data_IF_600044960338
#
_entry.id   IF_600044960338
#
_cell.length_a   1.000
_cell.length_b   1.000
_cell.length_c   1.000
_cell.angle_alpha   90.00
_cell.angle_beta   90.00
_cell.angle_gamma   90.00
#
_symmetry.space_group_name_H-M   'P 1'
#
loop_
_entity.id
_entity.type
_entity.pdbx_description
1 polymer ?
#
# COMPACT_ATOMS: atom_id res chain seq x y z
N UNK A 1 -9.45 -14.58 -2.88
CA UNK A 1 -8.24 -14.22 -3.26
C UNK A 1 -8.47 -15.23 -4.75
N UNK A 2 -7.49 -14.43 -5.98
CA UNK A 2 -8.18 -15.61 -7.20
C UNK A 2 -6.78 -15.29 -7.61
N UNK A 3 -6.90 -16.35 -8.51
CA UNK A 3 -5.20 -16.82 -9.31
C UNK A 3 -5.76 -15.60 -10.61
N UNK A 4 -4.52 -15.24 -11.12
CA UNK A 4 -4.37 -14.74 -12.36
C UNK A 4 -3.93 -15.49 -13.15
N UNK A 5 -4.56 -16.13 -14.65
CA UNK A 5 -4.07 -17.11 -15.46
C UNK A 5 -3.40 -16.29 -16.37
N UNK A 6 -2.40 -17.76 -16.90
CA UNK A 6 -1.88 -16.97 -18.19
C UNK A 6 -2.59 -16.18 -19.49
N UNK A 7 -3.22 -16.51 -19.75
CA UNK A 7 -4.53 -16.19 -20.72
C UNK A 7 -4.74 -14.37 -19.82
N UNK A 8 -4.97 -14.20 -19.28
CA UNK A 8 -5.36 -12.76 -18.16
C UNK A 8 -4.37 -12.03 -17.77
N UNK A 9 -3.26 -12.62 -17.56
CA UNK A 9 -1.94 -11.91 -17.44
C UNK A 9 -1.69 -10.84 -18.34
N UNK A 10 -2.00 -11.44 -19.38
CA UNK A 10 -1.31 -9.89 -20.94
C UNK A 10 -2.15 -8.24 -20.29
N UNK A 11 -3.50 -8.91 -20.17
CA UNK A 11 -4.18 -7.31 -20.00
C UNK A 11 -3.74 -6.69 -18.52
N UNK A 12 -3.17 -7.55 -17.31
CA UNK A 12 -2.85 -7.36 -16.29
C UNK A 12 -1.32 -6.42 -16.89
N UNK A 13 -0.56 -6.70 -17.43
CA UNK A 13 0.42 -6.53 -17.68
C UNK A 13 0.68 -5.03 -18.45
N UNK A 14 -0.59 -5.13 -19.11
CA UNK A 14 -0.77 -3.98 -20.12
C UNK A 14 -1.46 -2.70 -19.09
N UNK A 15 -2.27 -2.82 -18.32
CA UNK A 15 -2.48 -1.66 -17.47
C UNK A 15 -1.65 -1.77 -16.27
N UNK A 16 -0.32 -2.17 -16.43
CA UNK A 16 0.38 -2.16 -15.25
C UNK A 16 1.03 -0.84 -15.91
N UNK A 17 1.75 -1.68 -17.75
CA UNK A 17 2.09 -0.23 -18.46
C UNK A 17 1.86 0.95 -19.03
N UNK A 18 0.38 0.84 -18.77
CA UNK A 18 -0.30 2.31 -18.67
C UNK A 18 -0.25 2.93 -17.73
N UNK A 19 -0.21 2.30 -16.39
CA UNK A 19 -0.14 3.39 -15.06
C UNK A 19 1.27 3.68 -14.99
N UNK A 20 2.18 2.60 -15.37
CA UNK A 20 3.87 3.18 -14.88
C UNK A 20 3.96 4.57 -16.50
N UNK A 21 3.62 4.67 -17.45
CA UNK A 21 3.73 5.71 -18.08
C UNK A 21 3.02 6.62 -17.81
N UNK A 22 1.63 6.80 -17.39
CA UNK A 22 1.13 8.07 -17.01
C UNK A 22 1.60 8.70 -15.67
N UNK A 23 1.61 7.86 -14.64
CA UNK A 23 2.50 8.18 -13.72
C UNK A 23 4.23 9.08 -13.57
N UNK A 24 5.22 7.90 -14.59
CA UNK A 24 5.79 8.85 -15.04
C UNK A 24 6.29 10.25 -15.29
N UNK A 25 5.11 10.45 -16.99
CA UNK A 25 5.05 11.72 -16.80
C UNK A 25 4.64 12.55 -16.49
N UNK A 26 3.80 12.42 -15.15
CA UNK A 26 3.80 13.25 -14.16
C UNK A 26 4.76 13.34 -12.79
N UNK A 27 5.99 12.92 -12.94
CA UNK A 27 6.89 13.13 -12.25
C UNK A 27 6.62 12.28 -11.26
N UNK A 28 6.10 10.55 -10.86
CA UNK A 28 6.06 9.93 -9.72
C UNK A 28 7.01 8.80 -10.05
N UNK A 29 7.71 8.39 -9.07
CA UNK A 29 8.47 7.49 -9.24
C UNK A 29 7.75 6.42 -8.41
N UNK A 30 8.31 4.93 -8.58
CA UNK A 30 7.84 4.12 -7.85
C UNK A 30 8.46 3.57 -7.06
N UNK A 31 7.88 3.19 -5.84
CA UNK A 31 8.27 2.74 -4.44
C UNK A 31 7.68 1.36 -4.41
N UNK A 32 8.43 0.42 -3.84
CA UNK A 32 7.95 -0.88 -3.36
C UNK A 32 7.94 -1.32 -1.93
N UNK A 33 7.05 -1.67 -1.52
CA UNK A 33 7.17 -2.01 -0.20
C UNK A 33 6.49 -3.27 0.46
N UNK A 34 7.09 -3.39 1.64
CA UNK A 34 6.86 -5.10 2.49
C UNK A 34 5.41 -4.77 2.22
N UNK A 35 5.15 -6.46 2.18
CA UNK A 35 3.28 -6.58 2.39
C UNK A 35 3.23 -7.06 3.48
N UNK A 36 4.35 -7.30 4.68
CA UNK A 36 4.31 -7.45 5.68
C UNK A 36 4.63 -6.66 6.91
N UNK A 37 4.05 -6.05 7.63
CA UNK A 37 4.14 -4.85 8.36
C UNK A 37 4.31 -5.35 10.05
N UNK A 38 4.34 -4.34 10.59
CA UNK A 38 4.57 -4.15 11.97
C UNK A 38 2.77 -3.72 12.06
N UNK A 39 1.90 -4.39 13.18
CA UNK A 39 0.29 -3.92 13.46
C UNK A 39 0.15 -2.83 13.33
N UNK A 40 1.00 -2.44 14.20
CA UNK A 40 1.49 -0.98 15.35
C UNK A 40 1.35 0.04 14.05
N UNK A 41 1.98 -0.20 13.18
CA UNK A 41 1.81 1.33 11.97
C UNK A 41 0.57 1.29 11.65
N UNK A 42 0.01 0.33 11.19
CA UNK A 42 -1.81 0.70 10.84
C UNK A 42 -2.51 1.17 11.58
N UNK A 43 -2.21 0.76 12.95
CA UNK A 43 -3.28 1.50 14.00
C UNK A 43 -2.77 3.14 14.39
N UNK A 44 -1.86 3.12 13.88
CA UNK A 44 -1.02 5.04 14.18
C UNK A 44 -1.53 5.82 12.83
N UNK A 45 -2.15 5.59 11.77
CA UNK A 45 -1.46 6.17 10.57
C UNK A 45 -3.02 7.02 10.07
N UNK A 46 -4.24 6.52 10.27
CA UNK A 46 -5.14 6.74 10.03
C UNK A 46 -6.49 6.67 10.49
N UNK A 47 -6.84 7.84 11.38
CA UNK A 47 -7.89 8.26 12.29
C UNK A 47 -9.19 7.43 12.37
N UNK A 48 -9.84 7.93 11.30
CA UNK A 48 -11.59 7.48 11.08
C UNK A 48 -11.65 6.21 10.12
N UNK A 49 -10.36 5.57 9.44
CA UNK A 49 -10.30 4.86 8.87
C UNK A 49 -9.79 3.48 9.59
N UNK A 50 -9.03 3.66 11.22
CA UNK A 50 -8.50 2.74 11.72
C UNK A 50 -9.36 1.64 12.46
N UNK A 51 -10.79 2.00 12.48
CA UNK A 51 -11.91 1.08 13.08
C UNK A 51 -12.28 0.26 12.37
N UNK A 52 -12.28 0.37 10.93
CA UNK A 52 -12.55 -0.32 9.77
C UNK A 52 -11.38 -0.91 9.36
N UNK A 53 -10.19 -0.73 9.70
CA UNK A 53 -9.10 -1.34 9.11
C UNK A 53 -8.49 -2.53 10.22
N UNK A 54 -8.34 -2.25 11.58
CA UNK A 54 -8.25 -2.80 12.63
C UNK A 54 -9.29 -4.48 12.33
N UNK A 55 -10.26 -4.27 11.83
CA UNK A 55 -11.19 -5.42 12.18
C UNK A 55 -11.34 -6.09 10.93
N UNK A 56 -11.04 -5.32 9.99
CA UNK A 56 -10.78 -5.97 8.60
C UNK A 56 -8.83 -6.79 8.29
N UNK A 57 -8.05 -6.29 9.32
CA UNK A 57 -7.26 -6.65 8.99
C UNK A 57 -6.89 -8.45 9.52
N UNK A 58 -5.35 -8.79 8.58
CA UNK A 58 -5.22 -10.14 8.90
C UNK A 58 -4.03 -9.86 9.43
N UNK A 59 -4.22 -10.32 11.25
CA UNK A 59 -2.80 -10.49 11.44
C UNK A 59 -2.69 -11.36 12.26
N UNK A 60 -1.84 -11.57 12.68
CA UNK A 60 -0.18 -13.09 13.30
C UNK A 60 0.54 -12.69 14.43
N UNK A 61 0.55 -13.33 15.41
CA UNK A 61 2.19 -13.27 15.78
C UNK A 61 3.16 -13.69 15.10
N UNK A 62 4.46 -13.01 15.00
CA UNK A 62 5.63 -14.26 14.49
C UNK A 62 6.26 -14.83 15.55
N UNK A 63 7.28 -15.44 15.14
CA UNK A 63 8.00 -16.54 16.07
C UNK A 63 8.62 -16.08 17.18
N UNK A 64 9.12 -14.82 17.38
CA UNK A 64 9.96 -14.13 18.04
C UNK A 64 8.10 -12.97 19.35
N UNK A 65 7.48 -12.99 18.68
CA UNK A 65 5.91 -12.63 19.63
C UNK A 65 5.65 -11.71 19.27
N UNK A 66 6.26 -10.80 18.13
CA UNK A 66 5.76 -9.55 17.55
C UNK A 66 4.57 -9.78 16.55
N UNK A 67 3.68 -8.94 16.74
CA UNK A 67 2.47 -9.45 15.73
C UNK A 67 2.72 -8.12 14.57
N UNK A 68 2.36 -9.16 13.72
CA UNK A 68 2.36 -8.61 12.34
C UNK A 68 1.15 -8.88 11.57
N UNK A 69 1.27 -7.83 10.53
CA UNK A 69 -0.04 -7.59 9.41
C UNK A 69 0.29 -7.84 8.11
N UNK A 70 -0.71 -8.50 7.04
CA UNK A 70 -0.90 -8.09 5.62
C UNK A 70 -1.33 -6.83 5.51
N UNK A 71 -0.75 -5.67 5.16
CA UNK A 71 -1.04 -4.86 4.16
C UNK A 71 -2.51 -4.56 4.34
N UNK A 72 -3.17 -3.74 4.67
CA UNK A 72 -4.76 -3.45 4.50
C UNK A 72 -4.73 -2.60 3.42
N UNK A 73 -3.18 -1.41 3.28
CA UNK A 73 -3.15 -0.53 2.23
C UNK A 73 -1.72 -0.13 2.38
N UNK A 74 -1.47 1.06 1.66
CA UNK A 74 -0.08 0.98 1.34
C UNK A 74 0.26 2.38 2.02
N UNK A 75 -0.49 3.40 2.33
CA UNK A 75 -0.13 4.86 2.75
C UNK A 75 0.55 4.96 3.82
N UNK A 76 0.60 4.09 4.68
CA UNK A 76 1.12 4.23 6.14
C UNK A 76 2.49 3.80 5.67
N UNK A 77 2.92 2.15 4.71
CA UNK A 77 4.51 1.73 4.62
C UNK A 77 4.76 3.03 3.73
N UNK A 78 4.19 3.72 2.55
CA UNK A 78 5.14 4.54 2.12
C UNK A 78 5.65 5.51 3.13
N UNK A 79 4.55 6.02 3.94
CA UNK A 79 4.94 7.43 4.23
C UNK A 79 6.43 6.59 5.81
N UNK A 80 6.20 5.54 5.69
CA UNK A 80 7.00 5.41 7.02
C UNK A 80 8.45 4.98 6.42
N UNK A 81 8.37 4.49 5.19
CA UNK A 81 9.48 4.11 4.02
C UNK A 81 10.42 5.53 3.83
N UNK A 82 9.33 6.60 3.56
CA UNK A 82 10.16 8.06 3.13
C UNK A 82 11.15 8.94 4.56
N UNK A 83 9.80 8.70 5.87
CA UNK A 83 10.44 8.58 6.82
C UNK A 83 11.79 7.97 7.10
N UNK A 84 11.83 6.52 7.51
CA UNK A 84 12.76 5.77 8.02
C UNK A 84 14.32 6.37 6.85
N UNK A 85 14.07 6.97 5.41
CA UNK A 85 15.09 6.62 4.29
C UNK A 85 15.22 8.21 4.12
N UNK A 86 14.61 9.04 4.79
CA UNK A 86 15.32 10.67 4.99
C UNK A 86 14.90 11.07 3.68
N UNK A 87 13.39 10.67 2.91
CA UNK A 87 13.40 11.17 1.41
C UNK A 87 12.70 11.92 1.15
N UNK A 88 12.39 12.70 2.60
CA UNK A 88 11.83 13.75 2.54
C UNK A 88 12.43 15.30 3.00
N UNK A 89 13.49 14.84 3.32
CA UNK A 89 14.99 15.96 3.76
C UNK A 89 15.39 16.94 2.96
N UNK A 90 14.43 17.92 2.99
CA UNK A 90 14.84 19.04 1.87
C UNK A 90 14.50 19.21 0.62
N UNK A 91 13.16 17.92 0.64
CA UNK A 91 12.51 17.44 -0.86
C UNK A 91 11.08 17.08 -0.57
N UNK A 92 10.29 17.30 -2.14
CA UNK A 92 8.86 16.77 -2.07
C UNK A 92 9.28 15.37 -2.54
N UNK A 93 8.15 14.29 -2.66
CA UNK A 93 8.54 13.09 -3.12
C UNK A 93 6.58 12.89 -3.95
N UNK A 94 6.94 12.28 -5.10
CA UNK A 94 6.00 11.95 -5.91
C UNK A 94 6.49 10.44 -5.64
N UNK A 95 5.42 9.85 -5.00
CA UNK A 95 5.32 7.90 -4.88
C UNK A 95 4.14 7.79 -5.34
N UNK A 96 4.46 6.11 -6.46
CA UNK A 96 3.60 5.46 -6.44
C UNK A 96 3.67 4.21 -6.33
N UNK A 97 3.01 3.62 -6.01
CA UNK A 97 2.75 1.71 -5.73
C UNK A 97 2.38 1.06 -6.06
N UNK A 98 2.11 -0.39 -6.53
CA UNK A 98 1.19 -1.01 -6.80
C UNK A 98 1.63 -2.36 -6.06
N UNK A 99 0.59 -3.40 -5.95
CA UNK A 99 0.51 -5.06 -5.49
C UNK A 99 -0.30 -5.18 -4.51
N UNK A 100 -0.35 -6.55 -4.01
CA UNK A 100 -1.22 -7.11 -3.31
C UNK A 100 -1.42 -5.82 -2.16
N UNK A 101 -3.02 -6.05 -1.51
CA UNK A 101 -3.24 -5.73 -0.41
C UNK A 101 -4.21 -6.84 0.10
N UNK A 102 -4.83 -6.68 1.47
CA UNK A 102 -5.38 -7.59 2.04
C UNK A 102 -6.80 -7.03 3.17
N UNK A 103 -7.48 -7.42 3.26
CA UNK A 103 -8.58 -6.69 3.69
C UNK A 103 -9.14 -8.30 3.79
N UNK A 104 -10.43 -8.70 5.19
CA UNK A 104 -10.71 -9.74 5.63
C UNK A 104 -12.51 -9.14 5.21
N UNK A 105 -13.13 -8.94 4.41
CA UNK A 105 -13.85 -8.37 4.02
C UNK A 105 -15.07 -9.28 3.64
N UNK A 106 -15.99 -9.72 3.81
CA UNK A 106 -17.34 -10.43 3.39
C UNK A 106 -17.23 -10.50 1.97
N UNK A 107 -17.21 -11.64 1.29
CA UNK A 107 -16.95 -11.94 -0.10
C UNK A 107 -18.46 -11.15 -0.67
N UNK A 108 -17.91 -10.12 -1.58
CA UNK A 108 -18.97 -9.22 -2.41
C UNK A 108 -19.08 -9.44 -3.90
N UNK A 109 -19.61 -9.25 -5.11
CA UNK A 109 -19.15 -8.46 -6.48
C UNK A 109 -18.53 -7.63 -5.73
N UNK A 110 -17.33 -7.69 -6.76
CA UNK A 110 -16.41 -6.11 -6.56
C UNK A 110 -15.72 -6.00 -5.15
N UNK A 111 -15.61 -7.10 -4.22
CA UNK A 111 -15.01 -7.23 -3.35
C UNK A 111 -14.07 -7.99 -2.59
N UNK A 112 -12.94 -7.95 -2.47
CA UNK A 112 -12.18 -9.54 -2.96
C UNK A 112 -11.46 -9.14 -1.29
N UNK A 113 -10.97 -9.76 -1.13
CA UNK A 113 -9.71 -10.18 0.34
C UNK A 113 -8.58 -10.24 -0.20
N UNK A 114 -8.35 -10.31 -1.24
CA UNK A 114 -6.96 -9.31 -1.33
C UNK A 114 -6.95 -8.87 -2.72
N UNK A 115 -6.51 -7.72 -2.99
CA UNK A 115 -6.85 -6.51 -4.22
C UNK A 115 -5.56 -6.02 -5.09
N UNK A 116 -5.38 -5.35 -5.58
CA UNK A 116 -4.41 -4.99 -6.14
C UNK A 116 -4.32 -3.48 -6.94
N UNK A 117 -4.46 -2.72 -5.97
CA UNK A 117 -4.74 -1.38 -6.35
C UNK A 117 -3.31 -0.38 -6.50
N UNK A 118 -3.65 0.60 -7.93
CA UNK A 118 -2.25 1.32 -8.08
C UNK A 118 -2.55 2.81 -7.65
N UNK A 119 -1.74 3.53 -6.26
CA UNK A 119 -1.79 3.98 -6.02
C UNK A 119 -1.03 5.11 -6.10
N UNK A 120 -1.09 6.57 -5.80
CA UNK A 120 -0.22 7.58 -5.53
C UNK A 120 -0.66 8.91 -4.53
N UNK A 121 0.91 8.87 -4.15
CA UNK A 121 0.61 10.11 -3.41
C UNK A 121 2.03 11.18 -3.56
N UNK A 122 1.76 12.31 -2.61
CA UNK A 122 2.79 13.30 -2.94
C UNK A 122 3.18 13.56 -1.49
N UNK A 123 4.27 13.71 -1.09
CA UNK A 123 4.44 13.65 -0.03
C UNK A 123 5.47 14.91 0.30
N UNK A 124 5.57 15.88 1.25
CA UNK A 124 6.06 17.05 1.75
C UNK A 124 5.45 16.90 3.03
N UNK A 125 7.05 17.38 3.88
CA UNK A 125 7.31 17.76 5.11
C UNK A 125 6.50 19.17 5.98
N UNK A 126 6.04 19.09 6.62
CA UNK A 126 4.62 19.98 7.16
C UNK A 126 5.51 21.14 7.59
N UNK A 127 5.48 22.59 6.93
CA UNK A 127 6.27 23.74 7.10
C UNK A 127 5.60 24.65 8.59
N UNK A 128 6.43 24.12 9.35
CA UNK A 128 6.68 24.76 10.42
C UNK A 128 6.21 26.33 10.45
N UNK A 129 4.79 26.94 10.49
CA UNK A 129 4.21 28.06 10.88
C UNK A 129 4.70 28.74 11.89
#
# INVERSE_FOLDING_TARGET
>A
MVDILPEDTPLWQSMETAALEVLSSYGYSEIRLPIIEPTDLFARSIGEVTDIVEKEMYSFDDRNGDNLSLRPEGTAGCVRAADQHGLLYNQQQRLWYQGPMFRHERPQKGRYRQFHPVSYTHLTLPTKA
#
